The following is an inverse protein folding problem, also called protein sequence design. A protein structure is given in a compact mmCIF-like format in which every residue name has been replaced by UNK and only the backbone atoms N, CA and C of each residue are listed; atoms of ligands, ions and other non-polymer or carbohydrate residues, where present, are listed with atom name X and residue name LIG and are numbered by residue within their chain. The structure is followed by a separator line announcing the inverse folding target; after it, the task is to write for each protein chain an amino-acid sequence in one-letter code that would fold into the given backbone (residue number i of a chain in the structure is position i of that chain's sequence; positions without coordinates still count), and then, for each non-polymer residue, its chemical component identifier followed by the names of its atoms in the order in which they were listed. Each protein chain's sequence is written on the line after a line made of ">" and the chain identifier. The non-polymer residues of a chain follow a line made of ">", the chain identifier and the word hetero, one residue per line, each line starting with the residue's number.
data_IF_787241200319
#
_entry.id   IF_787241200319
#
_cell.length_a   1.000
_cell.length_b   1.000
_cell.length_c   1.000
_cell.angle_alpha   90.00
_cell.angle_beta   90.00
_cell.angle_gamma   90.00
#
_symmetry.space_group_name_H-M   'P 1'
#
loop_
_entity.id
_entity.type
_entity.pdbx_description
1 polymer ?
#
# COMPACT_ATOMS: atom_id res chain seq x y z
N UNK A 1 -58.73 33.66 13.45
CA UNK A 1 -58.90 32.59 14.15
C UNK A 1 -58.05 31.70 13.47
N UNK A 2 -57.74 30.74 14.64
CA UNK A 2 -56.75 29.62 14.60
C UNK A 2 -55.13 29.86 14.88
N UNK A 3 -54.38 28.98 15.55
CA UNK A 3 -55.09 28.23 16.92
C UNK A 3 -53.37 27.60 17.32
N UNK A 4 -52.88 27.90 18.70
CA UNK A 4 -52.06 27.27 19.39
C UNK A 4 -51.62 26.03 19.22
N UNK A 5 -50.50 25.49 19.64
CA UNK A 5 -49.91 24.48 20.55
C UNK A 5 -48.59 24.31 20.30
N UNK A 6 -47.50 24.67 21.38
CA UNK A 6 -46.23 23.63 21.65
C UNK A 6 -46.44 22.35 21.96
N UNK A 7 -45.31 22.03 21.96
CA UNK A 7 -44.85 20.57 22.38
C UNK A 7 -43.25 20.71 23.04
N UNK A 8 -43.48 20.44 24.56
CA UNK A 8 -41.93 20.16 25.20
C UNK A 8 -42.27 18.10 25.64
N UNK A 9 -41.08 17.90 26.00
CA UNK A 9 -40.92 16.37 25.68
C UNK A 9 -41.23 15.42 27.09
N UNK A 10 -41.49 13.70 26.88
CA UNK A 10 -41.63 13.28 28.31
C UNK A 10 -40.84 12.31 27.92
N UNK A 11 -39.95 11.46 28.99
CA UNK A 11 -39.25 10.12 29.40
C UNK A 11 -39.43 8.65 29.61
N UNK A 12 -38.64 8.43 30.03
CA UNK A 12 -38.63 6.85 30.13
C UNK A 12 -39.89 5.80 30.35
N UNK A 13 -39.94 4.84 30.06
CA UNK A 13 -39.43 3.28 31.10
C UNK A 13 -39.39 2.05 30.18
N UNK A 14 -39.13 1.16 30.44
CA UNK A 14 -38.35 -0.32 29.90
C UNK A 14 -40.44 -0.91 29.89
N UNK A 15 -40.10 -2.28 28.81
CA UNK A 15 -40.34 -3.46 29.54
C UNK A 15 -39.84 -4.59 28.42
N UNK A 16 -39.23 -5.71 28.30
CA UNK A 16 -39.09 -7.26 28.06
C UNK A 16 -39.75 -7.25 26.31
N UNK A 17 -39.19 -8.30 25.02
CA UNK A 17 -38.44 -8.90 25.73
C UNK A 17 -38.83 -10.28 24.23
N UNK A 18 -38.47 -10.47 23.34
CA UNK A 18 -38.47 -11.79 22.73
C UNK A 18 -37.40 -11.93 21.61
N UNK A 19 -36.27 -12.80 21.72
CA UNK A 19 -35.45 -13.39 20.50
C UNK A 19 -35.76 -13.55 19.26
N UNK A 20 -34.52 -13.12 18.81
CA UNK A 20 -34.50 -12.78 17.10
C UNK A 20 -32.80 -13.09 17.08
N UNK A 21 -33.03 -14.53 16.78
CA UNK A 21 -31.67 -15.28 16.25
C UNK A 21 -31.01 -14.81 15.28
N UNK A 22 -29.71 -14.19 15.79
CA UNK A 22 -28.33 -13.81 15.37
C UNK A 22 -28.29 -14.93 14.25
N UNK A 23 -28.15 -15.25 12.78
CA UNK A 23 -27.26 -15.57 12.21
C UNK A 23 -25.70 -15.65 12.28
N UNK A 24 -25.56 -16.76 12.96
CA UNK A 24 -24.03 -16.60 13.67
C UNK A 24 -23.34 -17.09 11.76
N UNK A 25 -22.68 -15.97 11.23
CA UNK A 25 -21.71 -15.94 10.10
C UNK A 25 -20.60 -17.71 10.22
N UNK A 26 -21.06 -18.45 9.56
CA UNK A 26 -20.18 -19.40 9.61
C UNK A 26 -18.56 -18.95 9.35
N UNK A 27 -17.91 -18.74 10.33
CA UNK A 27 -16.40 -18.71 10.66
C UNK A 27 -15.71 -20.10 9.83
N UNK A 28 -15.33 -20.42 8.43
CA UNK A 28 -14.70 -21.29 8.15
C UNK A 28 -13.48 -20.96 9.17
N UNK A 29 -13.00 -21.78 10.04
CA UNK A 29 -11.69 -21.35 10.52
C UNK A 29 -10.36 -21.59 9.36
N UNK A 30 -10.07 -20.84 9.48
CA UNK A 30 -9.06 -20.94 7.69
C UNK A 30 -7.97 -22.41 8.15
N UNK A 31 -7.82 -22.93 7.30
CA UNK A 31 -6.97 -24.34 7.23
C UNK A 31 -5.45 -24.34 7.28
N UNK A 32 -5.32 -22.75 7.44
CA UNK A 32 -3.88 -22.47 7.38
C UNK A 32 -3.02 -23.05 8.46
N UNK A 33 -1.86 -23.47 8.49
CA UNK A 33 -1.02 -24.11 9.20
C UNK A 33 0.03 -22.28 10.58
N UNK A 34 -0.24 -22.82 11.67
CA UNK A 34 -0.29 -21.69 12.44
C UNK A 34 1.10 -21.54 12.20
N UNK A 35 2.47 -22.58 12.38
CA UNK A 35 3.51 -22.04 12.37
C UNK A 35 3.69 -20.92 10.20
N UNK A 36 2.93 -21.14 9.36
CA UNK A 36 2.96 -20.12 8.25
C UNK A 36 2.77 -19.02 8.42
N UNK A 37 2.09 -18.84 9.28
CA UNK A 37 1.40 -17.04 9.57
C UNK A 37 2.67 -16.95 11.02
N UNK A 38 3.01 -17.52 11.55
CA UNK A 38 3.75 -17.27 12.93
C UNK A 38 5.04 -16.87 12.22
N UNK A 39 5.63 -17.29 11.10
CA UNK A 39 6.80 -17.37 10.35
C UNK A 39 6.56 -15.79 9.39
N UNK A 40 5.53 -15.56 8.68
CA UNK A 40 5.77 -14.53 7.88
C UNK A 40 5.44 -12.72 8.90
N UNK A 41 4.96 -13.46 9.81
CA UNK A 41 4.99 -12.36 11.17
C UNK A 41 6.06 -12.04 11.80
N UNK A 42 6.65 -13.15 11.81
CA UNK A 42 8.57 -12.39 11.76
C UNK A 42 9.19 -12.27 11.50
N UNK A 43 9.09 -12.62 10.03
CA UNK A 43 10.06 -12.35 8.84
C UNK A 43 9.76 -10.83 8.18
N UNK A 44 8.43 -10.28 8.32
CA UNK A 44 7.72 -9.22 8.28
C UNK A 44 7.91 -8.33 8.90
N UNK A 45 7.61 -8.75 10.03
CA UNK A 45 6.93 -7.47 11.42
C UNK A 45 5.92 -7.31 10.90
N UNK A 46 4.82 -7.86 10.23
CA UNK A 46 3.46 -7.63 9.87
C UNK A 46 2.21 -8.55 9.09
N UNK A 47 1.26 -8.47 10.19
CA UNK A 47 0.08 -9.63 9.82
C UNK A 47 0.17 -9.31 8.46
N UNK A 48 -0.17 -10.40 7.67
CA UNK A 48 -1.08 -10.66 5.86
C UNK A 48 -2.17 -10.90 6.21
N UNK A 49 -3.16 -10.15 5.21
CA UNK A 49 -4.42 -10.69 5.05
C UNK A 49 -4.96 -11.96 5.09
N UNK A 50 -5.66 -12.68 4.87
CA UNK A 50 -6.06 -14.18 4.75
C UNK A 50 -6.32 -14.22 2.86
N UNK A 51 -6.43 -13.18 2.46
CA UNK A 51 -6.54 -13.67 0.80
C UNK A 51 -5.57 -13.76 0.32
N UNK A 52 -4.18 -13.34 0.87
CA UNK A 52 -2.87 -13.58 0.30
C UNK A 52 -2.69 -15.59 0.53
N UNK A 53 -3.18 -16.03 1.60
CA UNK A 53 -2.86 -17.33 1.45
C UNK A 53 -3.76 -17.90 0.64
N UNK A 54 -4.65 -17.69 0.54
CA UNK A 54 -6.30 -18.09 -0.20
C UNK A 54 -5.97 -17.95 -1.37
N UNK A 55 -5.23 -17.00 -1.99
CA UNK A 55 -4.55 -17.07 -3.24
C UNK A 55 -3.22 -17.84 -3.92
N UNK A 56 -2.49 -17.64 -2.84
CA UNK A 56 -1.32 -19.31 -2.80
C UNK A 56 -2.31 -20.49 -2.76
N UNK A 57 -3.35 -20.35 -2.35
CA UNK A 57 -4.23 -21.70 -2.29
C UNK A 57 -4.39 -22.16 -3.52
N UNK A 58 -5.36 -21.12 -4.23
CA UNK A 58 -5.48 -20.96 -5.63
C UNK A 58 -4.62 -21.40 -7.13
N UNK A 59 -3.52 -20.60 -6.32
CA UNK A 59 -2.50 -20.50 -7.34
C UNK A 59 -1.53 -22.18 -7.42
N UNK A 60 -2.08 -22.69 -6.18
CA UNK A 60 -1.17 -24.26 -6.15
C UNK A 60 -2.28 -24.86 -6.79
N UNK A 61 -3.64 -24.58 -6.97
CA UNK A 61 -4.67 -25.32 -7.86
C UNK A 61 -4.17 -25.40 -9.68
N UNK A 62 -3.32 -24.30 -9.70
CA UNK A 62 -3.66 -23.45 -10.89
C UNK A 62 -2.23 -24.66 -11.73
N UNK A 63 -1.36 -24.49 -11.04
CA UNK A 63 0.36 -24.72 -11.15
C UNK A 63 0.85 -25.09 -9.94
N UNK A 64 0.64 -26.80 -9.64
CA UNK A 64 1.09 -27.19 -8.49
C UNK A 64 2.74 -27.02 -8.50
N UNK A 65 3.34 -27.43 -9.65
CA UNK A 65 4.85 -27.66 -9.92
C UNK A 65 5.03 -26.27 -9.33
N UNK A 66 5.24 -25.38 -9.83
CA UNK A 66 5.45 -23.89 -9.74
C UNK A 66 4.55 -22.50 -9.40
N UNK A 67 4.08 -22.86 -7.85
CA UNK A 67 2.68 -21.95 -7.80
C UNK A 67 2.92 -20.19 -7.98
N UNK A 68 4.01 -20.02 -8.05
CA UNK A 68 4.85 -18.72 -7.90
C UNK A 68 4.45 -17.64 -9.60
N UNK A 69 4.57 -18.82 -10.45
CA UNK A 69 4.49 -18.90 -12.02
C UNK A 69 3.37 -18.88 -12.45
N UNK A 70 2.27 -19.21 -11.84
CA UNK A 70 0.68 -19.61 -12.09
C UNK A 70 -0.23 -18.73 -13.06
N UNK A 71 0.17 -17.52 -13.15
CA UNK A 71 -0.77 -16.45 -13.60
C UNK A 71 0.91 -15.65 -14.99
N UNK A 72 2.10 -16.37 -15.08
CA UNK A 72 3.21 -15.88 -15.95
C UNK A 72 2.76 -15.96 -18.09
N UNK A 73 2.25 -17.05 -17.86
CA UNK A 73 1.88 -17.38 -19.13
C UNK A 73 0.42 -16.51 -19.37
N UNK A 74 -0.91 -16.38 -18.49
CA UNK A 74 -1.62 -15.77 -18.87
C UNK A 74 -1.43 -14.19 -18.96
N UNK A 75 -1.16 -14.01 -18.00
CA UNK A 75 -0.95 -12.17 -17.25
C UNK A 75 -0.04 -11.42 -17.43
N UNK A 76 1.49 -12.10 -17.83
CA UNK A 76 2.80 -11.56 -17.36
C UNK A 76 3.22 -11.64 -15.65
N UNK A 77 2.71 -12.29 -15.05
CA UNK A 77 2.38 -12.11 -13.46
C UNK A 77 2.99 -12.57 -13.09
N UNK A 78 3.82 -12.57 -11.74
CA UNK A 78 4.70 -13.48 -10.77
C UNK A 78 4.60 -13.03 -9.62
N UNK A 79 4.33 -14.59 -8.90
CA UNK A 79 3.75 -14.36 -7.31
C UNK A 79 5.27 -14.05 -7.02
N UNK A 80 5.49 -12.73 -5.89
CA UNK A 80 7.04 -12.52 -5.43
C UNK A 80 6.67 -12.01 -3.64
N UNK A 81 7.41 -11.86 -2.95
CA UNK A 81 8.00 -11.59 -1.99
C UNK A 81 6.68 -12.47 -0.86
N UNK A 82 5.76 -11.75 -0.07
CA UNK A 82 5.54 -12.46 0.70
C UNK A 82 5.38 -14.15 0.19
N UNK A 83 5.22 -14.74 -1.02
CA UNK A 83 5.05 -15.55 -1.54
C UNK A 83 5.52 -16.30 -2.14
N UNK A 84 6.93 -15.37 -2.21
CA UNK A 84 8.73 -16.33 -1.93
C UNK A 84 8.69 -17.07 -0.79
N UNK A 85 8.86 -16.55 0.58
CA UNK A 85 8.36 -17.04 1.37
C UNK A 85 7.35 -18.31 1.69
N UNK A 86 6.13 -18.42 1.00
CA UNK A 86 5.01 -19.51 1.33
C UNK A 86 5.58 -20.08 0.17
N UNK A 87 6.38 -19.93 -0.63
CA UNK A 87 7.58 -20.89 -1.64
C UNK A 87 8.51 -21.78 -0.77
N UNK A 88 9.29 -21.10 0.52
CA UNK A 88 9.53 -22.33 0.79
C UNK A 88 11.21 -21.20 0.89
N UNK A 89 11.41 -20.07 -0.58
CA UNK A 89 12.66 -19.35 -0.89
C UNK A 89 13.85 -19.23 -0.06
N UNK A 90 13.63 -18.52 0.99
CA UNK A 90 13.91 -17.85 2.13
C UNK A 90 14.77 -19.27 2.78
N UNK A 91 14.55 -20.39 2.86
CA UNK A 91 15.07 -21.48 3.54
C UNK A 91 16.62 -21.73 2.51
N UNK A 92 16.33 -21.24 1.82
CA UNK A 92 17.64 -21.51 0.56
C UNK A 92 17.92 -20.48 0.26
N UNK A 93 17.96 -19.39 1.14
CA UNK A 93 18.93 -18.36 0.58
C UNK A 93 20.29 -18.27 0.94
N UNK A 94 21.17 -17.75 -0.31
CA UNK A 94 22.23 -16.82 -0.26
C UNK A 94 22.60 -15.98 0.49
N UNK A 95 21.63 -15.31 0.28
CA UNK A 95 21.75 -13.90 1.45
C UNK A 95 22.17 -14.73 3.11
N UNK A 96 22.81 -14.62 3.93
CA UNK A 96 22.56 -15.24 5.47
C UNK A 96 21.39 -14.19 6.39
N UNK A 97 21.39 -13.17 5.70
CA UNK A 97 20.56 -12.30 6.28
C UNK A 97 19.50 -11.47 5.78
N UNK A 98 18.63 -11.70 4.58
CA UNK A 98 17.83 -10.63 3.95
C UNK A 98 17.18 -9.80 4.61
N UNK A 99 16.99 -8.52 3.96
CA UNK A 99 15.97 -7.60 4.49
C UNK A 99 14.68 -7.86 3.70
N UNK A 100 13.86 -8.88 4.01
CA UNK A 100 12.81 -8.72 3.64
C UNK A 100 11.73 -7.70 3.14
N UNK A 101 11.78 -6.54 3.97
CA UNK A 101 11.43 -5.25 3.85
C UNK A 101 11.84 -4.68 2.50
N UNK A 102 13.13 -4.84 2.03
CA UNK A 102 13.50 -4.28 0.60
C UNK A 102 13.10 -5.89 -0.26
N UNK A 103 13.20 -6.67 0.08
CA UNK A 103 12.78 -7.77 -1.06
C UNK A 103 11.44 -7.09 -2.15
N UNK A 104 11.68 -6.80 -3.27
CA UNK A 104 10.94 -6.40 -4.01
C UNK A 104 10.35 -4.80 -4.36
N UNK A 105 11.19 -4.49 -3.46
CA UNK A 105 10.61 -2.74 -2.97
C UNK A 105 11.46 -2.09 -4.10
N UNK A 106 10.44 -1.84 -5.23
CA UNK A 106 10.92 -0.87 -5.98
C UNK A 106 11.12 0.91 -5.53
N UNK A 107 12.45 1.71 -6.24
CA UNK A 107 12.19 2.93 -6.08
C UNK A 107 10.99 3.70 -5.59
N UNK A 108 10.25 3.66 -5.82
CA UNK A 108 9.15 4.43 -5.77
C UNK A 108 7.74 3.42 -4.54
N UNK A 109 8.39 2.54 -4.02
CA UNK A 109 7.38 1.80 -3.29
C UNK A 109 7.58 2.87 -1.97
N UNK A 110 6.96 3.21 -1.14
CA UNK A 110 6.89 3.92 -0.13
C UNK A 110 6.55 3.00 1.58
N UNK A 111 7.25 2.92 2.57
CA UNK A 111 7.15 2.37 3.19
C UNK A 111 5.79 1.22 3.76
N UNK A 112 4.85 2.17 3.68
CA UNK A 112 3.40 1.78 3.57
C UNK A 112 3.10 0.55 2.28
N UNK A 113 4.06 0.02 1.08
CA UNK A 113 3.38 -0.66 0.26
C UNK A 113 4.67 -1.48 0.07
N UNK A 114 3.93 -2.92 -0.13
CA UNK A 114 4.52 -4.29 0.02
C UNK A 114 4.64 -5.01 -0.90
N UNK A 115 5.12 -5.15 -2.25
CA UNK A 115 4.68 -5.68 -3.36
C UNK A 115 4.71 -7.13 -3.15
N UNK A 116 3.73 -7.93 -4.01
CA UNK A 116 3.37 -9.33 -3.85
C UNK A 116 3.12 -9.80 -5.08
N UNK A 117 3.34 -9.40 -6.07
CA UNK A 117 3.29 -9.35 -8.22
C UNK A 117 4.05 -8.67 -8.99
N UNK A 118 4.68 -9.25 -9.32
CA UNK A 118 5.47 -8.37 -10.07
C UNK A 118 4.81 -8.65 -11.49
N UNK A 119 4.84 -7.53 -12.40
CA UNK A 119 4.50 -7.76 -14.37
C UNK A 119 5.76 -7.47 -15.17
N UNK A 120 5.41 -6.65 -16.19
CA UNK A 120 5.81 -6.29 -17.16
C UNK A 120 7.40 -5.16 -16.59
N UNK A 121 8.38 -6.46 -16.81
CA UNK A 121 10.18 -5.60 -16.58
C UNK A 121 10.60 -4.29 -17.11
N UNK A 122 9.84 -4.45 -18.54
CA UNK A 122 9.83 -3.06 -19.53
C UNK A 122 9.43 -1.57 -18.50
N UNK A 123 8.27 -1.82 -18.02
CA UNK A 123 7.80 -1.05 -17.22
C UNK A 123 8.01 -0.85 -15.62
N UNK A 124 8.77 -2.10 -14.95
CA UNK A 124 8.37 -2.22 -13.45
C UNK A 124 7.18 -2.22 -13.22
N UNK A 125 6.37 -2.67 -13.66
CA UNK A 125 4.78 -2.88 -13.55
C UNK A 125 4.79 -3.84 -12.36
N UNK A 126 4.52 -3.64 -11.15
CA UNK A 126 4.03 -4.38 -9.94
C UNK A 126 2.78 -3.94 -9.02
N UNK A 127 2.69 -4.33 -8.47
CA UNK A 127 1.12 -4.86 -7.43
C UNK A 127 1.80 -5.12 -6.12
N UNK A 128 1.05 -4.34 -5.39
CA UNK A 128 1.42 -4.64 -3.21
C UNK A 128 0.67 -4.40 -2.78
N UNK A 129 -0.14 -4.89 -1.41
CA UNK A 129 -0.41 -4.43 -0.48
C UNK A 129 -0.18 -3.10 0.11
N UNK A 130 -1.51 -2.23 0.23
CA UNK A 130 -0.96 -0.87 0.84
C UNK A 130 -1.16 -0.81 2.72
N UNK A 131 -0.63 -0.59 3.14
CA UNK A 131 -1.22 -0.49 4.82
C UNK A 131 -0.76 1.18 5.37
N UNK A 132 -1.74 1.76 6.12
CA UNK A 132 -2.13 3.20 6.58
C UNK A 132 -1.05 3.11 7.50
N UNK A 133 -1.20 1.81 8.26
CA UNK A 133 0.02 1.62 10.01
C UNK A 133 0.41 0.08 9.73
N UNK A 134 1.64 0.61 10.36
CA UNK A 134 2.20 -1.33 10.19
C UNK A 134 1.33 -2.29 11.12
N UNK A 135 0.62 -2.06 11.95
CA UNK A 135 -0.23 -2.64 13.00
C UNK A 135 -1.52 -3.56 12.42
N UNK A 136 -1.94 -2.66 11.27
CA UNK A 136 -3.27 -2.71 10.37
C UNK A 136 -3.37 -3.45 9.35
N UNK A 137 -4.06 -4.63 9.15
CA UNK A 137 -3.88 -5.53 7.84
C UNK A 137 -4.13 -4.27 6.45
N UNK A 138 -3.77 -4.46 4.99
CA UNK A 138 -4.02 -3.24 3.76
C UNK A 138 -5.33 -3.11 3.81
N UNK A 139 -5.06 -2.04 3.38
CA UNK A 139 -6.30 -0.90 3.10
C UNK A 139 -6.54 -1.25 1.58
N UNK A 140 -5.82 -1.68 1.01
CA UNK A 140 -6.28 -1.97 -0.33
C UNK A 140 -5.06 -2.66 -1.02
N UNK A 141 -4.80 -3.26 -2.43
CA UNK A 141 -4.12 -3.65 -3.01
C UNK A 141 -3.54 -2.59 -4.03
N UNK A 142 -2.46 -1.74 -4.43
CA UNK A 142 -1.96 -0.87 -5.35
C UNK A 142 -1.36 -1.53 -6.33
N UNK A 143 -1.02 -0.89 -7.97
CA UNK A 143 -0.37 -1.05 -8.96
C UNK A 143 0.32 0.33 -8.95
N UNK A 144 1.98 0.11 -9.64
CA UNK A 144 2.47 1.58 -9.56
C UNK A 144 3.47 0.60 -11.32
N UNK A 145 4.21 1.49 -11.89
CA UNK A 145 5.04 0.98 -13.18
C UNK A 145 6.22 2.19 -12.62
N UNK A 146 7.29 1.45 -11.75
CA UNK A 146 8.26 2.07 -11.32
C UNK A 146 9.01 3.74 -12.29
N UNK A 147 8.92 3.00 -13.76
CA UNK A 147 9.84 3.76 -14.80
C UNK A 147 9.58 4.67 -15.35
N UNK A 148 7.51 4.72 -15.10
CA UNK A 148 6.57 5.72 -15.49
C UNK A 148 6.54 7.05 -14.38
N UNK A 149 6.87 6.42 -12.70
CA UNK A 149 6.56 7.29 -11.84
C UNK A 149 6.32 6.82 -10.62
N UNK A 150 5.87 7.72 -9.57
CA UNK A 150 5.53 7.45 -8.61
C UNK A 150 4.42 6.90 -8.60
N UNK A 151 2.65 6.94 -9.24
CA UNK A 151 1.64 7.17 -8.79
C UNK A 151 1.11 5.52 -8.68
N UNK A 152 0.43 5.45 -7.21
CA UNK A 152 -0.16 3.85 -7.05
C UNK A 152 -1.75 3.83 -7.38
N UNK A 153 -1.90 3.09 -7.90
CA UNK A 153 -3.18 3.24 -8.57
C UNK A 153 -4.03 2.03 -7.36
N UNK A 154 -5.14 2.07 -7.28
CA UNK A 154 -5.95 1.42 -6.60
C UNK A 154 -6.86 0.65 -6.78
N UNK A 155 -6.49 -1.29 -6.30
CA UNK A 155 -7.26 -2.23 -7.44
C UNK A 155 -8.07 -3.16 -6.51
N UNK A 156 -8.81 -3.11 -6.06
CA UNK A 156 -9.47 -3.21 -5.14
C UNK A 156 -9.08 -3.96 -3.66
N UNK A 157 -9.50 -4.10 -2.72
CA UNK A 157 -9.14 -4.19 -1.45
C UNK A 157 -8.41 -5.56 -1.21
N UNK A 158 -8.56 -6.71 -2.04
CA UNK A 158 -7.90 -8.06 -2.26
C UNK A 158 -7.03 -8.53 -3.17
N UNK A 159 -6.39 -9.56 -3.24
CA UNK A 159 -5.61 -9.83 -4.46
C UNK A 159 -6.49 -10.24 -5.24
N UNK A 160 -7.55 -11.32 -5.20
CA UNK A 160 -8.48 -11.90 -5.99
C UNK A 160 -9.09 -10.40 -7.01
N UNK A 161 -9.55 -9.95 -6.57
CA UNK A 161 -10.15 -8.18 -6.77
C UNK A 161 -8.92 -7.54 -8.34
N UNK A 162 -7.20 -7.66 -7.56
CA UNK A 162 -6.64 -7.05 -8.29
C UNK A 162 -6.23 -7.49 -9.01
N UNK A 163 -6.15 -9.04 -9.55
CA UNK A 163 -5.48 -9.87 -10.86
C UNK A 163 -6.77 -9.43 -11.56
N UNK A 164 -7.58 -10.01 -11.62
CA UNK A 164 -9.02 -9.51 -12.00
C UNK A 164 -9.19 -8.55 -12.38
N UNK A 165 -8.88 -7.33 -11.84
CA UNK A 165 -9.00 -6.06 -12.67
C UNK A 165 -7.97 -6.13 -13.75
N UNK A 166 -7.03 -6.24 -13.78
CA UNK A 166 -5.63 -6.54 -14.02
C UNK A 166 -5.90 -7.21 -15.97
N UNK A 167 -6.77 -8.64 -15.52
CA UNK A 167 -6.89 -9.36 -16.37
C UNK A 167 -8.31 -8.39 -17.28
N UNK A 168 -9.01 -7.89 -16.44
CA UNK A 168 -9.83 -7.46 -17.55
C UNK A 168 -9.86 -6.35 -18.35
N UNK A 169 -8.30 -5.51 -18.00
CA UNK A 169 -7.65 -4.38 -18.84
C UNK A 169 -6.81 -4.91 -19.56
N UNK A 170 -6.29 -6.15 -19.24
CA UNK A 170 -5.10 -6.37 -19.84
C UNK A 170 -6.10 -7.30 -21.26
N UNK A 171 -7.30 -7.63 -21.02
CA UNK A 171 -8.58 -8.49 -22.33
C UNK A 171 -8.69 -6.86 -23.19
N UNK A 172 -9.00 -5.66 -22.59
CA UNK A 172 -9.36 -4.57 -23.46
C UNK A 172 -8.23 -4.00 -24.07
N UNK A 173 -7.42 -3.99 -23.79
CA UNK A 173 -6.11 -3.51 -24.40
C UNK A 173 -5.62 -4.57 -25.49
N UNK A 174 -5.92 -6.03 -25.42
CA UNK A 174 -5.74 -6.51 -26.65
C UNK A 174 -6.22 -6.83 -27.96
N UNK A 175 -7.77 -6.53 -27.28
CA UNK A 175 -8.28 -6.72 -29.08
C UNK A 175 -9.32 -8.36 -28.79
N UNK A 176 -9.79 -8.49 -29.69
CA UNK A 176 -10.16 -9.96 -30.67
C UNK A 176 -9.21 -10.94 -31.06
N UNK A 177 -8.30 -10.69 -30.35
CA UNK A 177 -6.77 -11.98 -31.34
C UNK A 177 -7.46 -13.34 -30.41
N UNK A 178 -7.78 -14.41 -31.07
CA UNK A 178 -8.53 -15.55 -30.31
C UNK A 178 -7.72 -16.62 -29.76
N UNK A 179 -6.46 -16.41 -30.35
CA UNK A 179 -5.76 -17.87 -29.49
C UNK A 179 -5.48 -17.58 -28.01
N UNK A 180 -5.50 -16.54 -27.36
CA UNK A 180 -4.96 -16.45 -25.93
C UNK A 180 -6.63 -16.25 -24.92
N UNK A 181 -7.85 -16.32 -25.79
CA UNK A 181 -9.04 -16.04 -25.13
C UNK A 181 -9.47 -16.92 -24.42
N UNK A 182 -9.39 -18.40 -24.36
CA UNK A 182 -10.03 -19.58 -24.09
C UNK A 182 -9.46 -19.64 -22.57
N UNK A 183 -7.69 -19.44 -22.73
CA UNK A 183 -7.24 -19.33 -21.25
C UNK A 183 -7.37 -18.56 -19.92
N UNK A 184 -7.82 -17.03 -20.43
CA UNK A 184 -8.00 -15.59 -20.11
C UNK A 184 -9.13 -15.91 -19.27
N UNK A 185 -10.87 -16.44 -20.22
CA UNK A 185 -11.76 -16.81 -19.84
C UNK A 185 -11.81 -17.88 -18.73
N UNK A 186 -11.32 -19.11 -18.44
CA UNK A 186 -10.93 -20.04 -17.97
C UNK A 186 -10.95 -19.47 -16.54
N UNK A 187 -9.21 -18.41 -16.61
CA UNK A 187 -8.94 -18.12 -15.54
C UNK A 187 -9.49 -17.07 -14.84
N UNK A 188 -10.49 -16.04 -15.76
CA UNK A 188 -11.53 -15.15 -15.17
C UNK A 188 -12.57 -15.81 -14.17
N UNK A 189 -13.06 -17.02 -15.51
CA UNK A 189 -14.28 -17.58 -14.19
C UNK A 189 -13.44 -18.65 -13.04
N UNK A 190 -12.22 -19.02 -13.18
CA UNK A 190 -11.73 -19.41 -11.49
C UNK A 190 -11.44 -18.98 -10.36
N UNK A 191 -11.34 -17.36 -10.97
CA UNK A 191 -11.27 -16.02 -9.75
C UNK A 191 -12.36 -15.61 -9.73
N UNK A 192 -13.13 -16.06 -10.36
CA UNK A 192 -15.05 -15.37 -9.48
C UNK A 192 -15.53 -16.17 -8.70
N UNK A 193 -15.27 -17.69 -9.41
CA UNK A 193 -16.23 -18.62 -8.50
C UNK A 193 -15.03 -18.82 -7.11
N UNK A 194 -14.07 -18.63 -7.40
CA UNK A 194 -12.90 -18.87 -5.58
C UNK A 194 -13.21 -17.13 -4.58
N UNK A 195 -13.47 -16.19 -5.42
CA UNK A 195 -13.93 -15.49 -4.86
C UNK A 195 -14.87 -15.20 -3.95
N UNK A 196 -15.90 -16.05 -4.72
CA UNK A 196 -17.53 -15.74 -4.44
C UNK A 196 -17.63 -16.85 -3.48
N UNK A 197 -17.36 -18.02 -3.45
CA UNK A 197 -16.82 -18.93 -2.53
C UNK A 197 -16.23 -18.34 -0.52
N UNK A 198 -15.02 -17.72 -1.07
CA UNK A 198 -14.68 -16.58 -0.05
C UNK A 198 -14.83 -15.51 0.39
N UNK A 199 -16.64 -15.12 -0.01
CA UNK A 199 -17.04 -13.68 -0.04
C UNK A 199 -16.39 -12.46 -0.17
N UNK A 200 -15.19 -12.60 -1.15
CA UNK A 200 -14.54 -11.73 -1.21
C UNK A 200 -15.46 -10.70 -2.45
N UNK A 201 -14.81 -9.33 -2.02
CA UNK A 201 -15.52 -8.70 -2.95
C UNK A 201 -14.11 -8.01 -4.24
N UNK A 202 -14.91 -8.00 -5.40
CA UNK A 202 -14.27 -8.21 -6.67
C UNK A 202 -14.63 -6.55 -7.21
N UNK A 203 -14.52 -5.62 -6.49
CA UNK A 203 -15.14 -3.93 -6.84
C UNK A 203 -13.91 -3.80 -6.86
N UNK A 204 -13.19 -2.69 -7.79
CA UNK A 204 -12.22 -1.77 -7.81
C UNK A 204 -12.49 -0.49 -6.34
N UNK A 205 -13.22 -0.62 -6.47
CA UNK A 205 -13.54 0.30 -4.63
C UNK A 205 -14.25 0.08 -4.06
N UNK A 206 -14.51 -0.73 -3.24
CA UNK A 206 -15.32 -1.24 -2.18
C UNK A 206 -15.57 0.08 -1.14
N UNK A 207 -16.35 -0.52 -0.19
CA UNK A 207 -17.41 0.20 0.78
C UNK A 207 -16.11 0.61 2.16
N UNK A 208 -14.97 -0.49 2.34
CA UNK A 208 -14.23 -0.06 2.97
C UNK A 208 -12.87 0.77 2.62
N UNK A 209 -12.58 0.61 1.17
CA UNK A 209 -11.47 1.84 0.57
C UNK A 209 -12.56 3.34 0.75
N UNK A 210 -13.64 3.31 0.57
CA UNK A 210 -14.55 4.78 0.59
C UNK A 210 -14.47 5.36 1.88
N UNK A 211 -14.41 4.36 2.65
CA UNK A 211 -14.17 5.22 3.99
C UNK A 211 -13.11 5.27 4.68
N UNK A 212 -12.09 4.71 3.98
CA UNK A 212 -10.97 5.30 4.02
C UNK A 212 -10.31 6.31 3.58
N UNK A 213 -10.53 6.74 2.49
CA UNK A 213 -10.67 7.37 1.44
C UNK A 213 -11.48 9.46 2.25
N UNK A 214 -12.23 8.80 3.02
CA UNK A 214 -12.85 10.38 4.22
C UNK A 214 -11.96 10.34 4.72
N UNK A 215 -11.40 9.41 5.34
CA UNK A 215 -10.41 9.96 6.51
C UNK A 215 -8.35 9.95 5.81
N UNK A 216 -8.59 10.28 4.54
CA UNK A 216 -7.40 10.99 3.37
C UNK A 216 -7.42 12.37 3.92
N UNK A 217 -6.14 12.64 4.50
CA UNK A 217 -5.76 14.30 5.03
C UNK A 217 -5.31 15.18 3.52
N UNK A 218 -4.19 14.17 2.50
CA UNK A 218 -3.58 14.57 1.80
C UNK A 218 -3.22 13.64 0.42
N UNK A 219 -3.72 13.85 -0.54
CA UNK A 219 -3.06 12.62 -1.78
C UNK A 219 -1.92 12.30 -1.47
N UNK A 220 -0.87 13.41 -1.58
CA UNK A 220 0.55 13.63 -1.97
C UNK A 220 0.86 13.31 -3.17
N UNK A 221 1.99 13.27 -3.52
CA UNK A 221 2.57 12.86 -5.13
C UNK A 221 2.34 11.33 -5.76
N UNK A 222 2.36 10.36 -4.50
CA UNK A 222 1.76 8.96 -5.31
C UNK A 222 0.53 9.18 -5.26
N UNK A 223 -0.17 9.60 -5.04
CA UNK A 223 -1.88 9.93 -5.24
C UNK A 223 -2.67 8.53 -4.62
N UNK A 224 -1.98 7.75 -3.63
CA UNK A 224 -2.88 6.81 -2.80
C UNK A 224 -3.21 7.64 -1.64
N UNK A 225 -2.71 8.98 -0.87
CA UNK A 225 -3.23 9.64 0.25
C UNK A 225 -2.86 8.89 1.22
N UNK A 226 -2.56 9.87 2.52
CA UNK A 226 -1.96 9.49 3.68
C UNK A 226 -3.24 9.66 4.66
N UNK A 227 -3.29 9.04 5.73
CA UNK A 227 -4.34 8.79 6.74
C UNK A 227 -3.57 8.72 8.34
N UNK A 228 -3.79 9.73 8.81
CA UNK A 228 -3.49 9.92 10.31
C UNK A 228 -4.35 10.52 11.10
N UNK A 229 -4.25 9.94 12.89
CA UNK A 229 -4.95 10.50 13.31
C UNK A 229 -5.39 12.13 13.53
N UNK A 230 -6.50 12.73 13.31
CA UNK A 230 -7.04 14.05 13.56
C UNK A 230 -7.88 13.69 14.72
N UNK A 231 -7.82 14.82 15.92
CA UNK A 231 -8.80 14.93 16.90
C UNK A 231 -9.80 16.08 16.28
N UNK A 232 -11.17 16.07 17.45
CA UNK A 232 -12.41 16.63 17.09
C UNK A 232 -11.82 18.33 17.36
N UNK A 233 -10.39 18.80 17.31
CA UNK A 233 -10.30 20.44 17.16
C UNK A 233 -9.28 20.49 15.89
N UNK A 234 -9.27 19.48 15.17
CA UNK A 234 -8.29 19.34 13.57
C UNK A 234 -7.16 19.46 14.12
N UNK A 235 -6.48 18.70 15.43
CA UNK A 235 -5.05 18.85 15.28
C UNK A 235 -4.44 16.87 15.00
N UNK A 236 -3.49 17.06 14.19
CA UNK A 236 -2.55 15.98 13.49
C UNK A 236 -2.23 16.36 12.64
N UNK A 237 -2.74 17.19 11.81
CA UNK A 237 -2.50 17.64 10.51
C UNK A 237 -2.88 19.30 9.99
N UNK A 238 -1.81 19.48 9.53
CA UNK A 238 -2.05 20.85 8.31
C UNK A 238 -0.99 20.28 7.49
N UNK A 239 -1.63 21.54 6.23
CA UNK A 239 -1.46 21.52 4.52
C UNK A 239 -0.07 22.02 4.72
N UNK A 240 0.97 21.39 3.69
CA UNK A 240 2.38 22.45 3.10
C UNK A 240 1.82 23.67 2.85
N UNK A 241 2.93 25.00 2.92
CA UNK A 241 2.34 26.15 2.86
C UNK A 241 2.96 26.31 1.11
N UNK A 242 3.17 25.57 0.49
CA UNK A 242 3.43 24.99 -0.54
C UNK A 242 2.43 24.49 -1.63
N UNK A 243 2.00 24.44 -2.94
CA UNK A 243 1.09 23.44 -3.61
C UNK A 243 1.89 22.62 -3.95
N UNK A 244 1.55 21.14 -4.32
CA UNK A 244 2.09 20.21 -4.96
C UNK A 244 3.00 20.97 -6.43
N UNK A 245 2.66 21.28 -7.08
CA UNK A 245 3.19 21.99 -8.10
C UNK A 245 3.98 22.79 -7.53
N UNK A 246 4.30 23.66 -7.08
CA UNK A 246 5.33 24.24 -6.38
C UNK A 246 6.52 23.76 -5.63
N UNK A 247 6.27 22.75 -4.82
CA UNK A 247 7.20 21.69 -4.12
C UNK A 247 7.38 21.19 -5.40
N UNK A 248 6.80 20.44 -6.41
CA UNK A 248 7.90 19.34 -7.35
C UNK A 248 8.71 20.62 -7.94
N UNK A 249 8.64 22.07 -8.15
CA UNK A 249 9.82 23.38 -8.95
C UNK A 249 10.62 22.94 -7.92
N UNK A 250 10.11 23.17 -6.61
CA UNK A 250 11.50 23.30 -5.71
C UNK A 250 12.70 22.13 -5.80
N UNK A 251 11.88 20.81 -5.67
CA UNK A 251 12.46 19.89 -5.83
C UNK A 251 13.39 19.28 -7.49
N UNK A 252 12.96 20.31 -8.66
CA UNK A 252 13.64 20.33 -9.94
C UNK A 252 14.83 21.01 -9.36
N UNK A 253 14.66 22.28 -9.01
CA UNK A 253 15.29 23.29 -8.74
C UNK A 253 16.63 22.34 -8.08
N UNK A 254 16.22 21.60 -6.80
CA UNK A 254 17.26 21.23 -6.14
C UNK A 254 18.30 20.00 -7.09
N UNK A 255 17.22 19.14 -7.85
CA UNK A 255 17.76 18.04 -8.53
C UNK A 255 18.50 18.56 -9.64
N UNK A 256 18.17 19.59 -10.53
CA UNK A 256 18.84 19.81 -11.79
C UNK A 256 19.99 21.15 -11.69
N UNK A 257 20.50 21.62 -10.35
CA UNK A 257 20.89 22.42 -10.14
C UNK A 257 22.65 22.33 -10.62
N UNK A 258 23.20 23.17 -11.44
CA UNK A 258 24.36 22.99 -12.05
C UNK A 258 25.69 22.36 -11.26
N UNK A 259 26.08 23.18 -9.93
CA UNK A 259 26.63 22.88 -8.69
C UNK A 259 26.35 23.20 -7.75
N UNK A 260 26.85 22.12 -6.44
CA UNK A 260 26.45 22.60 -5.27
C UNK A 260 26.30 23.51 -4.75
N UNK A 261 26.49 24.84 -5.04
CA UNK A 261 26.32 26.34 -4.24
C UNK A 261 25.09 26.29 -4.87
N UNK A 262 24.87 26.28 -6.30
CA UNK A 262 23.13 26.41 -6.83
C UNK A 262 22.14 26.00 -6.07
N UNK A 263 22.33 24.44 -6.00
CA UNK A 263 21.91 23.71 -5.06
C UNK A 263 21.60 23.58 -3.76
N UNK A 264 22.66 24.51 -3.02
CA UNK A 264 22.68 25.03 -1.46
C UNK A 264 21.60 25.67 -1.34
N UNK A 265 21.74 27.06 -2.35
CA UNK A 265 20.59 27.93 -2.71
C UNK A 265 19.44 27.48 -2.72
N UNK A 266 19.15 26.69 -3.70
CA UNK A 266 18.14 26.00 -4.07
C UNK A 266 17.16 25.51 -2.77
N UNK A 267 18.33 25.15 -1.83
CA UNK A 267 17.32 24.03 -0.95
C UNK A 267 16.59 25.25 0.42
N UNK A 268 17.17 26.89 -0.19
CA UNK A 268 16.60 27.27 0.85
C UNK A 268 14.87 27.19 1.30
N UNK A 269 14.37 27.12 0.42
CA UNK A 269 12.39 27.59 0.07
C UNK A 269 12.57 25.67 0.79
N UNK A 270 13.05 25.32 1.04
CA UNK A 270 12.76 23.41 1.29
C UNK A 270 13.02 23.93 3.02
N UNK A 271 14.23 24.59 3.31
CA UNK A 271 14.83 24.45 4.72
C UNK A 271 13.79 25.41 5.61
N UNK A 272 13.03 26.25 5.26
CA UNK A 272 11.51 27.08 5.46
C UNK A 272 10.98 26.39 5.76
N UNK A 273 10.73 25.21 4.96
CA UNK A 273 9.33 24.55 4.58
C UNK A 273 9.78 23.21 5.84
N UNK A 274 10.92 22.74 6.15
CA UNK A 274 10.97 21.85 6.79
C UNK A 274 11.23 22.67 8.58
N UNK A 275 11.13 23.95 8.27
CA UNK A 275 11.17 25.11 9.67
C UNK A 275 9.91 24.60 10.32
N UNK A 276 8.72 25.23 8.94
CA UNK A 276 7.61 24.89 9.45
C UNK A 276 7.30 23.87 10.00
N UNK A 277 7.79 22.30 9.29
CA UNK A 277 7.20 20.93 9.91
C UNK A 277 7.92 20.65 11.34
N UNK A 278 8.96 21.58 11.65
CA UNK A 278 9.11 21.41 13.12
C UNK A 278 7.79 22.00 13.85
N UNK A 279 7.65 23.02 13.97
CA UNK A 279 6.73 24.16 14.61
C UNK A 279 5.05 22.65 14.72
N UNK A 280 5.00 22.13 13.70
CA UNK A 280 3.33 21.63 13.16
C UNK A 280 3.82 20.53 14.46
N UNK A 281 5.44 19.61 14.11
CA UNK A 281 5.39 18.68 15.07
C UNK A 281 5.13 18.84 16.78
N UNK A 282 6.05 20.12 16.99
CA UNK A 282 5.66 20.64 18.12
C UNK A 282 4.36 20.81 18.66
N UNK A 283 3.08 21.51 17.64
CA UNK A 283 2.14 21.41 18.05
C UNK A 283 1.07 20.12 17.68
N UNK A 284 2.03 19.20 17.90
CA UNK A 284 1.16 17.51 17.01
C UNK A 284 0.43 17.32 16.06
N UNK A 285 0.93 17.90 14.91
CA UNK A 285 0.20 18.04 13.50
C UNK A 285 1.24 17.02 12.53
N UNK A 286 1.96 16.05 12.84
CA UNK A 286 3.02 14.96 12.89
C UNK A 286 2.41 14.86 11.01
N UNK A 287 1.15 15.07 10.74
CA UNK A 287 0.85 14.33 9.11
C UNK A 287 1.49 15.65 8.16
N UNK A 288 2.15 16.78 8.67
CA UNK A 288 2.53 18.09 7.73
C UNK A 288 3.95 17.52 7.29
N UNK A 289 4.73 16.93 8.58
CA UNK A 289 5.93 16.28 8.08
C UNK A 289 5.78 15.31 7.46
N UNK A 290 4.75 14.26 7.56
CA UNK A 290 4.80 12.70 6.90
C UNK A 290 4.05 13.02 5.26
N UNK A 291 3.59 14.35 5.09
CA UNK A 291 3.12 14.54 3.42
C UNK A 291 4.75 15.14 3.16
N UNK A 292 5.20 16.04 3.69
CA UNK A 292 6.37 16.47 3.31
C UNK A 292 7.30 15.08 2.64
N UNK A 293 7.90 14.25 3.47
CA UNK A 293 8.78 13.34 3.66
C UNK A 293 8.44 12.07 2.58
N UNK A 294 7.08 12.23 2.33
CA UNK A 294 6.92 11.25 0.73
C UNK A 294 6.85 12.18 -0.23
N UNK A 295 6.39 13.41 -0.23
CA UNK A 295 6.32 13.84 -1.78
C UNK A 295 7.77 14.45 -2.26
N UNK A 296 9.25 14.37 -1.06
CA UNK A 296 10.61 14.37 -1.42
C UNK A 296 10.69 13.17 -2.24
N UNK A 297 10.30 11.85 -1.25
CA UNK A 297 10.61 10.45 -1.33
C UNK A 297 10.06 10.20 -2.97
N UNK A 298 9.01 10.56 -3.38
CA UNK A 298 7.54 9.94 -4.48
C UNK A 298 8.70 11.76 -5.39
N UNK A 299 9.66 11.94 -4.95
CA UNK A 299 10.16 13.16 -6.36
C UNK A 299 11.57 12.11 -6.79
N UNK A 300 12.13 11.06 -6.08
CA UNK A 300 13.15 10.21 -6.59
C UNK A 300 14.27 10.75 -6.64
N UNK A 301 14.52 12.20 -6.54
CA UNK A 301 15.98 12.40 -6.36
C UNK A 301 17.30 12.17 -5.26
N UNK A 302 18.51 11.39 -5.34
CA UNK A 302 18.87 11.26 -4.34
C UNK A 302 19.60 12.64 -3.23
N UNK A 303 19.53 13.40 -3.98
CA UNK A 303 20.17 15.31 -3.06
C UNK A 303 19.07 15.31 -2.24
N UNK A 304 17.52 14.55 -2.38
CA UNK A 304 16.67 14.64 -1.51
C UNK A 304 16.63 13.95 -0.12
N UNK A 305 17.55 12.75 -0.55
CA UNK A 305 17.65 11.63 0.66
C UNK A 305 18.18 12.65 2.43
N UNK A 306 19.39 13.61 2.13
CA UNK A 306 19.40 13.81 3.91
C UNK A 306 18.23 14.32 4.29
N UNK A 307 17.01 15.19 3.60
CA UNK A 307 16.09 15.91 3.77
C UNK A 307 14.97 14.90 4.52
N UNK A 308 14.45 13.81 3.45
CA UNK A 308 13.91 12.72 3.91
C UNK A 308 14.26 11.49 5.20
N UNK A 309 15.01 11.31 5.35
CA UNK A 309 16.36 11.11 6.68
C UNK A 309 15.46 12.30 7.95
N UNK A 310 15.68 13.49 7.90
CA UNK A 310 14.96 14.08 9.22
C UNK A 310 13.86 14.14 9.09
N UNK A 311 13.12 13.94 8.02
CA UNK A 311 11.34 14.46 8.41
C UNK A 311 10.62 13.30 8.83
N UNK A 312 10.73 12.71 7.62
CA UNK A 312 10.13 11.48 7.41
C UNK A 312 10.10 9.86 8.15
N UNK A 313 11.37 9.70 9.19
CA UNK A 313 11.42 8.57 10.26
C UNK A 313 10.96 9.42 11.64
N UNK A 314 11.37 10.83 11.68
CA UNK A 314 9.96 11.32 12.70
C UNK A 314 9.21 11.41 12.51
N UNK A 315 8.58 11.85 11.87
CA UNK A 315 6.63 11.57 11.76
C UNK A 315 6.25 10.39 11.53
N UNK A 316 6.73 9.35 10.88
CA UNK A 316 6.53 7.76 11.59
C UNK A 316 6.94 7.47 12.95
N UNK A 317 7.56 8.05 13.70
CA UNK A 317 7.84 7.74 15.24
C UNK A 317 7.28 8.58 15.92
N UNK A 318 6.56 9.71 15.68
CA UNK A 318 5.52 10.55 16.24
C UNK A 318 4.40 10.28 16.34
N UNK A 319 3.54 9.15 14.72
CA UNK A 319 2.47 8.86 14.49
C UNK A 319 2.79 6.82 15.22
N UNK A 320 4.02 6.86 15.72
CA UNK A 320 4.16 5.36 16.15
C UNK A 320 3.69 4.30 15.35
N UNK A 321 4.40 4.68 13.83
CA UNK A 321 4.82 3.83 12.69
C UNK A 321 6.30 3.76 12.58
N UNK A 322 6.70 3.04 13.83
CA UNK A 322 8.26 2.59 13.61
C UNK A 322 9.20 1.59 12.71
N UNK A 323 7.62 0.61 12.73
CA UNK A 323 8.71 -0.11 11.13
C UNK A 323 8.48 0.58 10.61
N UNK A 324 7.57 1.91 9.70
CA UNK A 324 7.99 2.24 8.55
C UNK A 324 9.30 3.31 8.52
N UNK A 325 9.96 3.90 9.46
CA UNK A 325 10.49 4.16 9.99
C UNK A 325 11.91 3.39 9.31
N UNK A 326 12.09 2.52 10.20
CA UNK A 326 12.99 1.47 10.16
C UNK A 326 13.14 0.98 7.99
N UNK A 327 12.22 0.41 8.05
CA UNK A 327 11.96 0.22 6.33
C UNK A 327 12.26 1.08 5.41
N UNK A 328 12.46 2.62 5.52
CA UNK A 328 12.98 3.67 5.15
C UNK A 328 14.18 4.04 4.93
N UNK A 329 14.52 3.77 6.00
CA UNK A 329 16.25 4.09 6.47
C UNK A 329 16.84 3.02 5.64
N UNK A 330 16.30 2.05 5.66
CA UNK A 330 17.10 0.61 5.54
C UNK A 330 17.18 1.23 3.64
N UNK A 331 15.78 1.68 2.99
CA UNK A 331 15.65 1.35 1.56
C UNK A 331 16.12 2.29 1.04
N UNK A 332 16.32 3.78 1.57
CA UNK A 332 17.05 4.66 1.39
C UNK A 332 18.56 4.94 1.13
N UNK A 333 19.34 4.01 2.21
CA UNK A 333 20.84 3.23 2.36
C UNK A 333 20.63 2.62 1.01
N UNK A 334 20.10 1.95 0.28
CA UNK A 334 20.03 0.75 -0.40
C UNK A 334 18.76 1.11 -1.65
N UNK A 335 18.89 2.36 -1.86
CA UNK A 335 17.98 2.71 -3.04
C UNK A 335 18.06 2.57 -4.91
N UNK A 336 19.19 2.06 -4.70
CA UNK A 336 20.09 1.21 -6.10
C UNK A 336 19.06 0.96 -6.66
N UNK A 337 18.68 0.59 -8.09
CA UNK A 337 17.75 -0.49 -8.79
C UNK A 337 18.33 -1.77 -9.04
N UNK A 338 19.83 -2.26 -8.17
CA UNK A 338 20.32 -3.52 -8.73
C UNK A 338 20.02 -4.63 -8.26
N UNK A 339 19.35 -4.68 -7.10
CA UNK A 339 19.40 -5.65 -6.57
C UNK A 339 17.96 -5.95 -5.44
N UNK A 340 16.80 -5.57 -6.61
CA UNK A 340 15.09 -6.14 -6.07
C UNK A 340 15.38 -7.93 -4.84
N UNK A 341 15.98 -8.75 -5.79
CA UNK A 341 15.77 -9.79 -5.18
C UNK A 341 16.66 -10.34 -3.81
N UNK A 342 16.60 -9.82 -2.74
CA UNK A 342 17.40 -10.21 -1.50
C UNK A 342 17.35 -11.30 -1.44
N UNK A 343 16.60 -12.61 -2.08
CA UNK A 343 16.63 -14.13 -2.17
C UNK A 343 18.08 -14.39 -2.78
N UNK A 344 18.24 -14.01 -3.79
CA UNK A 344 19.04 -14.38 -5.06
C UNK A 344 20.52 -14.33 -4.38
N UNK A 345 21.60 -15.02 -4.94
CA UNK A 345 22.90 -14.64 -4.57
C UNK A 345 23.31 -13.62 -5.63
N UNK A 346 24.66 -12.84 -5.37
CA UNK A 346 24.97 -11.70 -6.41
C UNK A 346 25.90 -12.30 -6.70
#
# INVERSE_FOLDING_TARGET
>A
MTGRAKRKPKSAQDAGGETGKSKKACTEESKFKPEQHDEMVRLYKLEMPDDLYHFWDFCKELCPDNPRDALRDALGLQLVGPFDILAGAHKNSQNAQPNFHLHWRYIYDPPEFQTILLGSEDSEHHMGYYRDTPDSLPSFVGENEAKKGCTITQMGDNVFAAVLLFLLRKRKERGSKKARGDALESLETKLRERAETLDLSLEQKTKGMKQRDKKVVTKTFHGAGIVVPVDKNDVGYRELPETDADLKKICKAIAEAKNDEERIRAFGPLQEIITFVQFANDECDYGMGYELGIDLFCYGSRYLHKAINKVLPLAYSLLKRNLFAEVLEAHLTSRSHDNLDQLSAH
#
